data_IF_464834401816
#
_entry.id   IF_464834401816
#
_cell.length_a   1.000
_cell.length_b   1.000
_cell.length_c   1.000
_cell.angle_alpha   90.00
_cell.angle_beta   90.00
_cell.angle_gamma   90.00
#
_symmetry.space_group_name_H-M   'P 1'
#
loop_
_entity.id
_entity.type
_entity.pdbx_description
1 polymer ?
#
# COMPACT_ATOMS: atom_id res chain seq x y z
N UNK A 1 3.42 16.03 -19.89
CA UNK A 1 4.22 15.79 -20.16
C UNK A 1 4.93 14.51 -20.83
N UNK A 2 6.24 14.60 -21.60
CA UNK A 2 6.83 13.56 -21.62
C UNK A 2 7.21 12.23 -20.96
N UNK A 3 7.03 11.19 -21.22
CA UNK A 3 7.75 10.00 -20.38
C UNK A 3 9.08 10.07 -19.75
N UNK A 4 9.27 10.60 -18.63
CA UNK A 4 10.77 10.74 -17.89
C UNK A 4 11.30 9.37 -18.16
N UNK A 5 11.22 8.54 -18.18
CA UNK A 5 11.94 7.15 -18.52
C UNK A 5 13.43 7.19 -19.48
N UNK A 6 14.19 6.56 -19.05
CA UNK A 6 15.51 7.02 -20.27
C UNK A 6 15.40 5.88 -21.00
N UNK A 7 14.83 5.12 -20.56
CA UNK A 7 14.84 3.49 -21.91
C UNK A 7 13.99 3.49 -21.95
N UNK A 8 13.48 3.54 -23.88
CA UNK A 8 12.33 3.20 -24.50
C UNK A 8 11.73 1.80 -24.62
N UNK A 9 10.55 1.38 -24.55
CA UNK A 9 10.36 0.03 -25.26
C UNK A 9 10.53 -0.35 -26.27
N UNK A 10 11.42 -1.46 -25.62
CA UNK A 10 12.19 -2.45 -26.71
C UNK A 10 11.03 -3.17 -27.46
N UNK A 11 11.40 -3.04 -28.95
CA UNK A 11 9.97 -3.13 -29.92
C UNK A 11 9.52 -4.66 -29.63
N UNK A 12 10.10 -5.57 -29.35
CA UNK A 12 10.15 -6.74 -29.61
C UNK A 12 9.37 -7.00 -28.13
N UNK A 13 9.25 -6.95 -27.10
CA UNK A 13 8.62 -6.90 -25.92
C UNK A 13 7.21 -6.30 -26.27
N UNK A 14 7.05 -4.87 -26.66
CA UNK A 14 6.17 -3.99 -26.93
C UNK A 14 4.84 -4.80 -27.95
N UNK A 15 5.61 -5.77 -28.94
CA UNK A 15 4.79 -6.74 -29.99
C UNK A 15 4.21 -7.91 -29.04
N UNK A 16 5.09 -8.28 -28.41
CA UNK A 16 5.15 -9.31 -27.88
C UNK A 16 3.46 -9.67 -26.72
N UNK A 17 3.35 -7.77 -25.84
CA UNK A 17 2.47 -7.64 -25.22
C UNK A 17 0.88 -7.06 -26.07
N UNK A 18 1.52 -6.58 -26.99
CA UNK A 18 0.33 -6.40 -28.30
C UNK A 18 -0.96 -6.87 -27.93
N UNK A 19 -1.16 -8.41 -27.98
CA UNK A 19 -2.22 -9.45 -28.27
C UNK A 19 -2.43 -8.98 -26.99
N UNK A 20 -2.37 -8.95 -26.10
CA UNK A 20 -3.06 -9.48 -24.60
C UNK A 20 -3.54 -8.17 -24.22
N UNK A 21 -2.69 -6.73 -24.40
CA UNK A 21 -3.53 -5.21 -24.35
C UNK A 21 -4.38 -4.96 -25.25
N UNK A 22 -4.62 -5.41 -26.87
CA UNK A 22 -5.64 -4.98 -27.40
C UNK A 22 -6.95 -5.96 -27.02
N UNK A 23 -6.80 -7.30 -26.41
CA UNK A 23 -7.71 -8.15 -26.00
C UNK A 23 -8.23 -7.62 -24.65
N UNK A 24 -7.73 -7.20 -23.73
CA UNK A 24 -7.94 -6.65 -22.62
C UNK A 24 -8.08 -5.01 -22.74
N UNK A 25 -8.18 -4.55 -23.72
CA UNK A 25 -7.92 -3.24 -24.44
C UNK A 25 -7.75 -2.26 -23.28
N UNK A 26 -6.41 -2.52 -23.54
CA UNK A 26 -5.11 -1.83 -22.63
C UNK A 26 -3.99 -1.12 -23.37
N UNK A 27 -4.44 -0.37 -23.98
CA UNK A 27 -3.80 0.77 -25.13
C UNK A 27 -2.29 0.94 -24.84
N UNK A 28 -1.81 1.45 -23.68
CA UNK A 28 -1.10 2.12 -23.05
C UNK A 28 -0.02 0.97 -22.52
N UNK A 29 -0.37 0.02 -22.09
CA UNK A 29 0.72 -0.84 -21.58
C UNK A 29 1.62 -1.95 -22.60
N UNK A 30 1.48 -1.19 -23.65
CA UNK A 30 2.82 -1.98 -24.74
C UNK A 30 4.04 -1.19 -24.44
N UNK A 31 3.37 0.31 -24.58
CA UNK A 31 4.70 1.24 -24.20
C UNK A 31 5.15 1.42 -22.62
N UNK A 32 4.51 0.55 -21.82
CA UNK A 32 4.98 0.89 -20.61
C UNK A 32 5.70 -0.50 -20.16
N UNK A 33 5.77 -1.74 -20.76
CA UNK A 33 5.17 -2.94 -20.01
C UNK A 33 7.25 -3.13 -19.41
N UNK A 34 7.63 -2.38 -20.07
CA UNK A 34 8.93 -2.65 -20.31
C UNK A 34 9.58 -1.70 -18.58
N UNK A 35 8.88 -0.79 -18.33
CA UNK A 35 9.17 -0.26 -16.82
C UNK A 35 8.87 -0.52 -15.80
N UNK A 36 7.41 -1.61 -16.05
CA UNK A 36 6.61 -2.43 -15.23
C UNK A 36 7.01 -3.99 -14.62
N UNK A 37 8.10 -4.54 -15.80
CA UNK A 37 9.20 -5.42 -15.55
C UNK A 37 10.02 -4.69 -15.03
N UNK A 38 11.01 -4.14 -15.13
CA UNK A 38 12.00 -3.34 -14.21
C UNK A 38 11.77 -2.74 -12.90
N UNK A 39 10.46 -2.36 -12.50
CA UNK A 39 9.70 -2.20 -11.72
C UNK A 39 9.97 -3.47 -10.77
N UNK A 40 8.97 -4.26 -11.07
CA UNK A 40 9.37 -5.64 -10.17
C UNK A 40 10.23 -5.96 -9.78
N UNK A 41 11.17 -6.03 -10.92
CA UNK A 41 12.67 -6.74 -10.98
C UNK A 41 13.43 -5.90 -9.90
N UNK A 42 13.11 -4.62 -9.33
CA UNK A 42 14.11 -3.76 -8.81
C UNK A 42 13.20 -3.80 -7.27
N UNK A 43 12.21 -3.72 -7.17
CA UNK A 43 11.48 -4.22 -5.80
C UNK A 43 11.68 -5.63 -5.34
N UNK A 44 11.91 -6.62 -6.09
CA UNK A 44 12.16 -7.89 -5.96
C UNK A 44 13.75 -8.02 -5.94
N UNK A 45 14.03 -7.40 -6.17
CA UNK A 45 16.02 -7.02 -5.94
C UNK A 45 16.63 -6.05 -4.72
N UNK A 46 15.45 -5.68 -4.46
CA UNK A 46 15.34 -4.56 -2.65
C UNK A 46 15.15 -5.79 -1.93
N UNK A 47 14.21 -6.60 -2.08
CA UNK A 47 13.46 -7.44 -1.07
C UNK A 47 14.99 -8.54 -0.30
N UNK A 48 15.35 -9.23 -1.93
CA UNK A 48 16.37 -10.92 -1.61
C UNK A 48 17.47 -10.39 -1.48
N UNK A 49 18.19 -9.16 -2.19
CA UNK A 49 19.29 -8.88 -1.93
C UNK A 49 19.79 -7.33 -1.52
N UNK A 50 19.21 -6.12 -1.55
CA UNK A 50 19.66 -5.13 -1.09
C UNK A 50 19.13 -5.00 0.24
N UNK A 51 17.97 -5.53 0.68
CA UNK A 51 17.17 -5.26 2.08
C UNK A 51 17.74 -6.16 2.95
N UNK A 52 18.54 -7.50 2.64
CA UNK A 52 18.91 -8.11 3.89
C UNK A 52 20.38 -7.91 3.72
N UNK A 53 20.97 -7.59 2.65
CA UNK A 53 22.39 -7.18 2.87
C UNK A 53 22.48 -5.92 3.61
N UNK A 54 22.02 -4.83 3.32
CA UNK A 54 21.74 -3.00 4.32
C UNK A 54 21.65 -3.58 5.74
N UNK A 55 20.47 -4.43 6.02
CA UNK A 55 19.81 -4.35 7.21
C UNK A 55 21.16 -5.41 7.90
N UNK A 56 21.79 -6.64 7.26
CA UNK A 56 22.85 -6.64 7.97
C UNK A 56 23.99 -5.72 8.07
N UNK A 57 24.88 -4.95 7.52
CA UNK A 57 25.60 -4.24 7.82
C UNK A 57 25.13 -3.21 8.80
N UNK A 58 24.03 -2.38 8.67
CA UNK A 58 23.39 -1.09 9.59
C UNK A 58 23.20 -1.74 10.85
N UNK A 59 22.78 -2.98 10.76
CA UNK A 59 22.10 -3.73 12.00
C UNK A 59 22.17 -5.26 12.54
N UNK A 60 23.33 -5.60 12.23
CA UNK A 60 23.68 -6.59 12.32
C UNK A 60 23.67 -7.70 13.47
N UNK A 61 23.51 -7.04 14.98
CA UNK A 61 22.91 -7.59 16.29
C UNK A 61 21.38 -8.11 16.05
N UNK A 62 20.33 -6.90 15.67
CA UNK A 62 18.99 -6.84 15.76
C UNK A 62 18.80 -7.67 14.51
N UNK A 63 19.10 -7.31 13.25
CA UNK A 63 18.35 -8.33 12.01
C UNK A 63 18.71 -9.92 12.35
N UNK A 64 20.37 -10.47 12.72
CA UNK A 64 20.52 -11.97 13.10
C UNK A 64 19.73 -12.24 14.10
N UNK A 65 19.49 -11.45 15.07
CA UNK A 65 18.22 -12.45 15.56
C UNK A 65 17.58 -12.42 16.09
N UNK A 66 16.16 -11.56 14.42
CA UNK A 66 14.85 -11.97 14.06
C UNK A 66 15.06 -13.28 14.13
N UNK A 67 13.53 -13.60 13.80
CA UNK A 67 13.13 -15.32 13.80
C UNK A 67 12.67 -14.98 12.21
N UNK A 68 12.24 -15.99 11.70
CA UNK A 68 11.77 -15.69 9.67
C UNK A 68 10.66 -14.71 9.88
N UNK A 69 9.49 -15.26 10.37
CA UNK A 69 8.73 -13.96 10.05
C UNK A 69 8.93 -12.47 10.22
N UNK A 70 10.06 -12.44 11.49
CA UNK A 70 10.01 -10.80 11.62
C UNK A 70 10.96 -10.33 10.53
N UNK A 71 11.80 -11.25 10.15
CA UNK A 71 12.75 -11.14 8.72
C UNK A 71 12.10 -10.78 7.82
N UNK A 72 11.17 -11.34 6.86
CA UNK A 72 10.60 -11.17 6.29
C UNK A 72 9.62 -9.94 6.19
N UNK A 73 9.21 -9.93 7.17
CA UNK A 73 8.35 -8.64 7.69
C UNK A 73 9.25 -7.52 7.60
N UNK A 74 10.47 -7.13 8.07
CA UNK A 74 11.52 -6.60 8.03
C UNK A 74 12.36 -6.20 6.25
N UNK A 75 12.26 -7.28 5.78
CA UNK A 75 12.70 -7.20 4.71
C UNK A 75 11.54 -5.71 3.25
N UNK A 76 10.42 -6.49 3.95
CA UNK A 76 9.22 -5.71 2.98
C UNK A 76 8.91 -4.54 3.66
N UNK A 77 9.74 -4.15 5.04
CA UNK A 77 9.11 -2.59 5.35
C UNK A 77 10.27 -2.13 4.67
N UNK A 78 11.25 -2.38 4.68
CA UNK A 78 12.69 -1.66 3.32
C UNK A 78 11.53 -1.71 1.90
N UNK A 79 11.63 -2.24 1.58
CA UNK A 79 10.97 -2.30 0.15
C UNK A 79 9.84 -1.26 0.05
N UNK A 80 8.80 -1.49 1.10
CA UNK A 80 7.73 -0.38 1.31
C UNK A 80 8.24 1.15 1.26
N UNK A 81 9.38 0.82 2.01
CA UNK A 81 10.58 2.43 2.52
C UNK A 81 10.62 3.16 1.30
N UNK A 82 11.09 2.32 0.29
CA UNK A 82 11.59 2.51 -0.81
C UNK A 82 10.88 2.98 -2.03
N UNK A 83 10.00 2.65 -2.03
CA UNK A 83 8.58 2.20 -3.16
C UNK A 83 7.93 3.80 -2.56
N UNK A 84 7.45 4.29 -1.18
CA UNK A 84 6.68 5.06 -0.48
C UNK A 84 7.76 6.85 -1.42
N UNK A 85 8.56 6.45 -0.56
CA UNK A 85 9.59 7.87 -1.05
C UNK A 85 9.77 8.07 -2.69
N UNK A 86 9.94 6.54 -3.49
CA UNK A 86 10.29 6.92 -4.97
C UNK A 86 8.62 7.61 -5.23
N UNK A 87 7.64 6.91 -5.16
CA UNK A 87 6.18 7.24 -6.10
C UNK A 87 5.76 8.63 -5.61
N UNK A 88 5.86 8.77 -4.10
CA UNK A 88 5.38 10.06 -3.43
C UNK A 88 6.10 11.62 -4.68
N UNK A 89 7.62 11.29 -4.55
CA UNK A 89 8.44 12.23 -4.85
C UNK A 89 8.02 12.16 -6.53
N UNK A 90 7.91 11.58 -7.31
CA UNK A 90 7.74 11.47 -8.76
C UNK A 90 6.01 11.83 -8.60
N UNK A 91 5.07 11.59 -7.67
CA UNK A 91 4.00 11.83 -8.62
C UNK A 91 3.84 13.34 -7.66
N UNK A 92 4.44 13.98 -7.04
CA UNK A 92 4.48 15.72 -6.30
C UNK A 92 5.41 16.06 -7.28
N UNK A 93 6.27 15.53 -8.09
CA UNK A 93 7.24 15.99 -9.14
C UNK A 93 6.14 16.13 -10.51
N UNK A 94 5.39 15.19 -10.67
CA UNK A 94 4.10 15.36 -11.87
C UNK A 94 3.36 16.68 -11.66
N UNK A 95 2.90 16.67 -10.58
CA UNK A 95 1.60 17.46 -9.61
C UNK A 95 2.06 18.82 -10.06
N UNK A 96 3.24 19.13 -9.33
CA UNK A 96 4.31 20.92 -9.71
C UNK A 96 4.34 21.29 -10.85
N UNK A 97 4.89 20.35 -11.76
CA UNK A 97 5.60 20.69 -13.26
C UNK A 97 4.73 20.40 -14.11
N UNK A 98 3.90 19.13 -14.31
CA UNK A 98 3.26 18.94 -15.88
C UNK A 98 1.78 19.90 -15.64
N UNK A 99 2.47 20.74 -16.80
CA UNK A 99 1.51 21.95 -17.14
C UNK A 99 0.37 20.71 -18.19
N UNK A 100 0.07 20.19 -18.81
CA UNK A 100 -0.21 19.40 -19.65
C UNK A 100 -1.65 18.45 -18.38
N UNK A 101 -1.22 17.78 -17.51
CA UNK A 101 -1.89 17.42 -16.42
C UNK A 101 -2.74 18.55 -15.70
N UNK A 102 -2.04 19.53 -15.27
CA UNK A 102 -3.16 21.31 -15.18
C UNK A 102 -3.91 21.26 -15.77
N UNK A 103 -3.65 21.46 -17.26
CA UNK A 103 -4.84 22.17 -18.27
C UNK A 103 -5.82 20.97 -18.27
N UNK A 104 -6.28 20.11 -17.73
CA UNK A 104 -7.12 18.93 -18.49
C UNK A 104 -8.55 19.15 -17.56
N UNK A 105 -9.33 19.17 -18.58
CA UNK A 105 -10.76 19.50 -17.79
C UNK A 105 -11.65 18.18 -17.79
N UNK A 106 -12.51 18.29 -17.52
CA UNK A 106 -13.01 17.20 -16.50
C UNK A 106 -12.95 15.68 -17.90
N UNK A 107 -13.26 16.17 -19.26
CA UNK A 107 -12.79 15.16 -19.89
C UNK A 107 -11.46 14.43 -19.80
N UNK A 108 -10.68 15.08 -19.64
CA UNK A 108 -9.04 15.01 -20.09
C UNK A 108 -8.87 14.39 -18.56
N UNK A 109 -9.64 14.31 -17.68
CA UNK A 109 -9.80 14.13 -16.31
C UNK A 109 -9.94 11.78 -16.50
N UNK A 110 -10.65 11.84 -17.14
CA UNK A 110 -11.14 10.40 -17.60
C UNK A 110 -10.66 9.66 -18.48
N UNK A 111 -10.28 10.58 -19.44
CA UNK A 111 -9.61 9.74 -20.58
C UNK A 111 -8.12 10.12 -20.92
N UNK A 112 -7.80 11.48 -20.50
CA UNK A 112 -6.26 11.70 -20.44
C UNK A 112 -5.69 10.90 -20.37
N UNK A 113 -4.38 10.72 -21.56
CA UNK A 113 -2.92 10.33 -21.30
C UNK A 113 -2.51 11.38 -20.84
N UNK A 114 -1.32 10.93 -20.54
CA UNK A 114 0.23 11.58 -20.46
C UNK A 114 1.46 10.72 -20.21
N UNK A 115 2.47 10.96 -20.70
CA UNK A 115 3.22 9.92 -20.89
C UNK A 115 3.91 10.02 -19.22
N UNK A 116 4.59 10.91 -18.44
CA UNK A 116 4.66 11.06 -17.23
C UNK A 116 3.84 10.18 -16.07
N UNK A 117 2.19 10.47 -16.17
CA UNK A 117 1.45 9.63 -15.90
C UNK A 117 1.50 8.55 -15.66
N UNK A 118 2.01 7.57 -16.91
CA UNK A 118 2.06 6.27 -17.41
C UNK A 118 3.32 5.92 -16.87
N UNK A 119 4.19 6.51 -16.92
CA UNK A 119 5.66 6.45 -16.02
C UNK A 119 5.46 5.86 -14.55
N UNK A 120 4.26 6.89 -14.02
CA UNK A 120 3.99 6.87 -12.43
C UNK A 120 3.36 5.58 -12.23
N UNK A 121 2.29 5.41 -12.94
CA UNK A 121 1.67 4.15 -13.31
C UNK A 121 2.12 2.85 -13.66
N UNK A 122 3.44 2.74 -13.98
CA UNK A 122 4.36 1.74 -14.33
C UNK A 122 4.94 1.27 -12.99
N UNK A 123 5.34 2.55 -12.36
CA UNK A 123 6.27 2.49 -11.07
C UNK A 123 5.48 1.81 -9.70
N UNK A 124 4.19 2.17 -9.69
CA UNK A 124 3.13 2.00 -8.65
C UNK A 124 2.81 0.31 -9.16
N UNK A 125 2.37 0.17 -10.42
CA UNK A 125 1.68 -0.67 -10.85
C UNK A 125 2.84 -1.85 -10.77
N UNK A 126 3.81 -2.46 -11.04
CA UNK A 126 5.33 -2.98 -10.74
C UNK A 126 5.10 -3.53 -9.35
N UNK A 127 5.42 -2.44 -8.63
CA UNK A 127 4.77 -2.34 -7.11
C UNK A 127 3.98 -3.13 -6.48
N UNK A 128 2.75 -2.90 -7.15
CA UNK A 128 1.56 -3.26 -6.60
C UNK A 128 1.03 -4.92 -7.16
N UNK A 129 1.72 -5.01 -8.27
CA UNK A 129 2.31 -6.61 -8.96
C UNK A 129 2.67 -7.39 -7.53
N UNK A 130 4.16 -6.79 -7.31
CA UNK A 130 5.10 -7.35 -6.41
C UNK A 130 4.07 -7.65 -5.31
N UNK A 131 3.78 -6.34 -4.41
CA UNK A 131 3.26 -6.76 -3.08
C UNK A 131 1.66 -7.83 -3.21
N UNK A 132 0.96 -7.31 -4.39
CA UNK A 132 -0.15 -9.14 -4.62
C UNK A 132 0.58 -9.83 -4.54
N UNK A 133 1.52 -10.43 -4.77
CA UNK A 133 2.12 -11.70 -4.71
C UNK A 133 2.86 -12.08 -3.44
N UNK A 134 3.17 -10.93 -3.03
CA UNK A 134 3.67 -11.18 -1.75
C UNK A 134 2.87 -11.07 -0.74
N UNK A 135 1.57 -10.45 -0.28
CA UNK A 135 1.12 -10.43 0.32
C UNK A 135 -0.05 -12.03 0.10
N UNK A 136 0.29 -12.39 -0.90
CA UNK A 136 -0.57 -13.68 -0.92
C UNK A 136 0.03 -14.96 -1.05
N UNK A 137 1.34 -14.79 -0.98
CA UNK A 137 2.59 -16.19 -0.59
C UNK A 137 2.72 -15.79 0.67
N UNK A 138 2.89 -14.83 1.54
CA UNK A 138 2.81 -14.74 3.19
C UNK A 138 1.62 -14.21 3.54
N UNK A 139 0.14 -14.62 3.34
CA UNK A 139 -0.78 -14.48 4.11
C UNK A 139 -1.10 -14.86 5.62
N UNK A 140 -0.54 -15.75 6.06
CA UNK A 140 -0.60 -16.20 7.70
C UNK A 140 0.63 -14.82 8.27
N UNK A 141 1.09 -14.35 7.55
CA UNK A 141 2.34 -13.02 8.36
C UNK A 141 1.86 -11.79 8.22
N UNK A 142 1.27 -11.54 7.24
CA UNK A 142 0.10 -10.00 6.81
C UNK A 142 -1.15 -9.64 7.05
N UNK A 143 -1.89 -11.19 6.46
CA UNK A 143 -3.16 -10.76 7.02
C UNK A 143 -4.21 -10.72 6.09
N UNK A 144 -5.63 -10.58 5.46
CA UNK A 144 -6.88 -10.23 4.58
C UNK A 144 -6.78 -8.80 4.60
N UNK A 145 -6.49 -8.20 5.23
CA UNK A 145 -6.53 -7.12 5.22
C UNK A 145 -5.39 -6.16 4.16
N UNK A 146 -4.23 -6.65 4.56
CA UNK A 146 -2.91 -6.36 3.63
C UNK A 146 -3.38 -6.60 2.15
N UNK A 147 -3.72 -8.12 1.37
CA UNK A 147 -4.19 -8.83 0.65
C UNK A 147 -5.54 -7.72 -0.18
N UNK A 148 -6.03 -7.56 0.77
CA UNK A 148 -7.41 -6.79 0.20
C UNK A 148 -6.83 -5.05 -0.55
N UNK A 149 -6.05 -4.93 0.60
CA UNK A 149 -5.45 -3.59 0.07
C UNK A 149 -4.23 -4.20 -1.85
N UNK A 150 -3.74 -4.27 -1.53
CA UNK A 150 -2.51 -5.08 -2.44
C UNK A 150 -3.62 -5.48 -3.83
N UNK A 151 -4.65 -6.35 -3.88
CA UNK A 151 -5.57 -6.68 -5.09
C UNK A 151 -6.40 -4.98 -5.16
N UNK A 152 -6.55 -4.82 -5.03
CA UNK A 152 -7.01 -3.21 -4.67
C UNK A 152 -6.59 -2.48 -5.33
N UNK A 153 -5.27 -1.86 -5.25
CA UNK A 153 -4.61 -1.04 -5.70
C UNK A 153 -3.74 -1.34 -6.72
N UNK A 154 -3.48 -2.85 -6.89
CA UNK A 154 -3.55 -3.43 -8.13
C UNK A 154 -4.40 -2.97 -9.39
N UNK A 155 -5.91 -3.52 -9.07
CA UNK A 155 -6.78 -3.12 -10.02
C UNK A 155 -7.03 -1.45 -10.78
N UNK A 156 -6.56 -1.00 -9.17
CA UNK A 156 -6.98 0.28 -9.98
C UNK A 156 -5.08 1.22 -10.61
N UNK A 157 -4.50 0.85 -10.02
CA UNK A 157 -3.34 0.51 -11.08
C UNK A 157 -2.82 0.52 -12.15
N UNK A 158 -3.30 -0.92 -12.90
CA UNK A 158 -3.94 -1.89 -13.40
C UNK A 158 -4.76 -0.89 -14.77
N UNK A 159 -5.56 -0.73 -14.38
CA UNK A 159 -7.14 0.24 -14.77
C UNK A 159 -6.42 1.56 -15.97
N UNK A 160 -5.14 1.70 -15.00
CA UNK A 160 -4.38 3.35 -15.84
C UNK A 160 -4.21 3.08 -17.63
N UNK A 161 -3.31 1.78 -17.78
CA UNK A 161 -3.02 1.57 -18.75
C UNK A 161 -4.69 1.18 -19.67
N UNK A 162 -5.52 1.22 -19.44
CA UNK A 162 -7.24 1.23 -20.52
C UNK A 162 -7.17 3.09 -20.12
N UNK A 163 -6.33 4.30 -20.48
CA UNK A 163 -6.31 5.34 -20.05
C UNK A 163 -7.68 5.83 -19.17
N UNK A 164 -7.73 5.69 -17.91
CA UNK A 164 -9.16 6.21 -17.47
C UNK A 164 -8.90 6.21 -15.84
N UNK A 165 -8.95 7.78 -15.58
CA UNK A 165 -8.45 8.32 -14.35
C UNK A 165 -6.82 8.68 -14.20
N UNK A 166 -6.27 8.70 -15.43
CA UNK A 166 -4.49 8.59 -15.19
C UNK A 166 -3.99 9.74 -14.06
N UNK A 167 -5.02 10.97 -14.41
CA UNK A 167 -4.96 12.36 -13.74
C UNK A 167 -5.09 12.08 -12.31
N UNK A 168 -5.83 10.86 -12.02
CA UNK A 168 -5.88 10.64 -10.46
C UNK A 168 -4.59 10.20 -9.99
N UNK A 169 -3.96 9.10 -10.91
CA UNK A 169 -2.37 8.26 -10.41
C UNK A 169 -1.79 9.29 -9.36
N UNK A 170 -1.24 10.49 -9.63
CA UNK A 170 -0.67 10.97 -8.49
C UNK A 170 -1.63 11.60 -7.10
N UNK A 171 -2.53 11.70 -7.76
CA UNK A 171 -3.74 11.80 -6.27
C UNK A 171 -4.09 11.11 -5.11
N UNK A 172 -4.01 9.40 -5.74
CA UNK A 172 -4.10 8.38 -4.90
C UNK A 172 -2.69 7.98 -4.48
N UNK A 173 -1.95 7.95 -5.66
CA UNK A 173 -0.69 7.23 -4.88
C UNK A 173 -0.23 7.79 -3.63
N UNK A 174 -0.24 9.50 -3.63
CA UNK A 174 -0.04 10.13 -1.98
C UNK A 174 -0.79 9.30 -0.74
N UNK A 175 -1.70 8.72 -1.09
CA UNK A 175 -1.78 7.58 0.25
C UNK A 175 -0.63 7.14 0.61
N UNK A 176 0.38 6.92 0.41
CA UNK A 176 1.85 6.25 0.39
C UNK A 176 2.58 7.35 1.38
N UNK A 177 1.88 8.73 1.16
CA UNK A 177 2.88 9.65 1.80
C UNK A 177 2.63 9.64 3.46
N UNK A 178 2.41 8.53 3.73
CA UNK A 178 2.46 8.32 5.21
C UNK A 178 3.21 7.19 5.29
N UNK A 179 3.31 6.32 4.63
CA UNK A 179 4.18 4.53 4.83
C UNK A 179 5.40 5.15 5.17
N UNK A 180 6.44 5.99 4.58
CA UNK A 180 7.77 6.35 5.04
C UNK A 180 7.09 6.26 6.42
N UNK A 181 6.48 7.25 7.27
CA UNK A 181 6.63 7.29 8.92
C UNK A 181 6.38 6.27 9.56
N UNK A 182 5.24 5.26 9.13
CA UNK A 182 4.74 4.18 9.35
C UNK A 182 5.85 2.84 9.60
N UNK A 183 6.96 2.99 8.34
CA UNK A 183 7.88 1.58 8.03
C UNK A 183 8.82 2.26 9.51
N UNK A 184 9.51 3.52 9.45
CA UNK A 184 10.50 4.14 10.54
C UNK A 184 9.22 3.40 11.54
N UNK A 185 8.42 4.23 12.33
CA UNK A 185 7.70 3.95 13.41
C UNK A 185 7.88 2.41 13.63
N UNK A 186 7.54 1.48 12.55
CA UNK A 186 7.87 -0.39 13.14
C UNK A 186 9.47 -0.14 13.82
N UNK A 187 10.30 0.30 12.48
CA UNK A 187 11.47 0.08 12.70
C UNK A 187 12.12 0.33 14.05
N UNK A 188 11.88 1.60 14.76
CA UNK A 188 12.03 1.70 15.78
C UNK A 188 11.69 1.38 17.16
N UNK A 189 10.09 0.27 16.75
CA UNK A 189 9.83 -0.94 17.75
C UNK A 189 10.69 -1.83 17.79
N UNK A 190 11.31 -2.29 16.44
CA UNK A 190 11.89 -3.86 16.27
C UNK A 190 13.60 -3.36 16.52
N UNK A 191 13.66 -2.04 16.81
CA UNK A 191 15.49 -1.43 17.70
C UNK A 191 15.44 -1.30 18.34
N UNK A 192 14.17 -2.30 19.88
CA UNK A 192 13.98 -1.42 21.13
C UNK A 192 14.24 -0.14 21.32
N UNK A 193 13.71 0.83 20.58
CA UNK A 193 13.87 2.25 20.81
C UNK A 193 12.27 2.66 20.89
N UNK A 194 11.59 2.03 21.41
CA UNK A 194 10.24 2.13 22.18
C UNK A 194 10.24 2.85 23.18
N UNK A 195 9.12 3.73 23.53
CA UNK A 195 9.05 5.22 24.03
C UNK A 195 10.31 6.13 24.59
N UNK A 196 11.38 6.13 23.43
CA UNK A 196 11.82 6.98 22.84
C UNK A 196 11.49 8.44 22.42
N UNK A 197 12.14 9.40 22.66
CA UNK A 197 11.50 11.29 22.02
C UNK A 197 11.98 10.87 20.46
N UNK A 198 12.46 10.08 20.06
CA UNK A 198 12.42 10.29 18.27
C UNK A 198 11.34 8.83 17.99
N UNK A 199 10.92 8.16 18.79
CA UNK A 199 9.52 7.30 18.37
C UNK A 199 8.33 8.14 18.63
N UNK A 200 8.55 8.99 19.68
CA UNK A 200 7.25 10.02 20.05
C UNK A 200 7.14 11.05 18.61
N UNK A 201 8.24 11.67 18.23
CA UNK A 201 8.22 12.41 16.81
C UNK A 201 7.98 12.10 16.21
N UNK A 202 8.42 10.49 15.82
CA UNK A 202 7.93 9.81 14.49
C UNK A 202 6.43 9.53 14.51
N UNK A 203 5.87 9.30 15.82
CA UNK A 203 4.62 8.50 16.51
C UNK A 203 3.85 10.21 15.14
N UNK A 204 4.10 11.31 16.02
CA UNK A 204 3.05 12.35 15.83
C UNK A 204 3.42 12.66 14.15
N UNK A 205 4.40 12.52 13.62
CA UNK A 205 4.39 12.83 12.07
C UNK A 205 3.39 11.38 11.06
N UNK A 206 3.42 10.43 12.04
CA UNK A 206 2.85 9.33 11.49
C UNK A 206 1.48 9.53 11.31
N UNK A 207 0.71 9.84 12.71
CA UNK A 207 -0.43 10.20 12.65
C UNK A 207 -1.19 11.44 12.16
N UNK A 208 -0.21 12.53 12.10
CA UNK A 208 -0.70 13.80 11.14
C UNK A 208 -0.49 13.93 9.89
N UNK A 209 0.57 12.83 9.05
CA UNK A 209 0.68 12.23 7.87
C UNK A 209 -0.53 11.24 7.11
N UNK A 210 -1.06 10.16 7.83
CA UNK A 210 -1.68 8.93 7.51
C UNK A 210 -3.28 10.06 7.76
N UNK A 211 -3.70 10.65 8.48
CA UNK A 211 -4.76 11.49 8.86
C UNK A 211 -4.89 12.52 7.56
N UNK A 212 -4.30 14.05 7.03
CA UNK A 212 -3.77 14.29 6.10
C UNK A 212 -4.10 13.76 4.93
N UNK A 213 -3.33 12.97 4.54
CA UNK A 213 -2.68 12.61 3.27
C UNK A 213 -3.96 11.20 2.66
N UNK A 214 -4.62 10.44 3.78
CA UNK A 214 -5.31 9.25 3.46
C UNK A 214 -6.44 9.34 4.01
N UNK A 215 -7.09 10.34 4.98
CA UNK A 215 -8.77 10.71 5.47
C UNK A 215 -8.81 11.71 4.83
N UNK A 216 -8.49 13.18 4.77
CA UNK A 216 -9.14 14.32 4.51
C UNK A 216 -8.62 14.37 2.55
N UNK A 217 -7.07 14.10 2.31
CA UNK A 217 -6.97 14.29 1.06
C UNK A 217 -7.51 12.98 0.38
N UNK A 218 -7.69 11.74 1.00
CA UNK A 218 -8.16 10.58 -0.06
C UNK A 218 -9.65 10.94 -0.10
N UNK A 219 -10.40 10.83 1.31
CA UNK A 219 -11.81 11.17 1.21
C UNK A 219 -12.24 12.40 0.01
N UNK A 220 -11.72 13.42 0.07
CA UNK A 220 -12.06 14.68 -0.41
C UNK A 220 -11.89 13.86 -2.07
N UNK A 221 -10.86 13.44 -2.12
CA UNK A 221 -10.75 12.87 -4.30
C UNK A 221 -11.36 12.24 -4.39
N UNK A 222 -11.83 10.91 -3.63
CA UNK A 222 -12.64 9.86 -3.82
C UNK A 222 -14.17 10.77 -4.11
N UNK A 223 -14.73 11.43 -3.50
CA UNK A 223 -15.75 12.33 -3.90
C UNK A 223 -15.96 12.72 -4.81
N UNK A 224 -14.36 13.18 -5.32
CA UNK A 224 -14.07 14.18 -6.84
C UNK A 224 -13.92 13.24 -7.54
N UNK A 225 -13.75 12.01 -7.78
CA UNK A 225 -13.34 11.00 -8.71
C UNK A 225 -14.85 10.44 -9.18
N UNK A 226 -15.32 10.26 -8.26
CA UNK A 226 -17.33 9.29 -8.19
C UNK A 226 -17.92 10.73 -9.07
N UNK A 227 -17.77 12.46 -8.39
CA UNK A 227 -18.22 13.03 -9.85
C UNK A 227 -17.89 13.22 -10.81
N UNK A 228 -16.58 13.11 -11.33
CA UNK A 228 -16.38 13.17 -12.72
C UNK A 228 -16.51 11.96 -13.26
N UNK A 229 -16.50 10.73 -12.56
CA UNK A 229 -17.10 9.61 -13.57
C UNK A 229 -18.40 9.67 -13.35
N UNK A 230 -19.34 10.16 -12.64
CA UNK A 230 -20.92 10.38 -13.01
C UNK A 230 -21.06 11.94 -14.42
N UNK A 231 -20.08 12.44 -13.93
CA UNK A 231 -20.37 13.40 -15.37
C UNK A 231 -20.14 12.67 -16.66
N UNK A 232 -19.40 11.68 -16.64
CA UNK A 232 -18.91 10.77 -17.43
C UNK A 232 -19.96 10.19 -18.15
N UNK A 233 -20.59 9.48 -17.17
CA UNK A 233 -21.78 8.57 -17.31
C UNK A 233 -22.75 9.18 -18.18
N UNK A 234 -23.16 10.48 -17.59
CA UNK A 234 -24.46 11.28 -18.13
C UNK A 234 -23.70 11.97 -19.61
N UNK A 235 -22.73 12.17 -19.37
CA UNK A 235 -22.79 12.52 -20.76
C UNK A 235 -21.97 11.93 -21.72
N UNK A 236 -21.35 10.64 -21.83
CA UNK A 236 -20.81 10.00 -22.52
C UNK A 236 -21.23 8.28 -22.71
N UNK A 237 -22.44 7.98 -21.95
CA UNK A 237 -23.82 6.87 -22.00
C UNK A 237 -22.42 5.55 -21.35
N UNK A 238 -23.14 4.81 -20.49
CA UNK A 238 -23.19 3.57 -19.63
C UNK A 238 -23.47 2.28 -21.11
N UNK A 239 -22.50 1.84 -21.46
CA UNK A 239 -22.28 0.47 -21.54
C UNK A 239 -22.45 -0.79 -20.95
N UNK A 240 -23.14 -1.56 -21.07
CA UNK A 240 -22.59 -3.50 -20.50
C UNK A 240 -23.57 -3.73 -19.51
N UNK A 241 -24.52 -3.19 -18.76
CA UNK A 241 -25.56 -3.32 -18.23
C UNK A 241 -27.11 -3.68 -18.48
N UNK A 242 -27.23 -5.30 -18.38
CA UNK A 242 -28.13 -6.05 -19.35
C UNK A 242 -29.49 -4.90 -19.22
N UNK A 243 -30.09 -5.28 -20.78
CA UNK A 243 -31.16 -4.35 -20.93
C UNK A 243 -32.64 -4.91 -19.74
N UNK A 244 -32.22 -5.05 -18.68
CA UNK A 244 -33.55 -4.91 -17.91
C UNK A 244 -33.53 -4.31 -16.51
N UNK A 245 -32.11 -3.79 -16.43
CA UNK A 245 -31.67 -3.04 -15.12
C UNK A 245 -31.23 -1.37 -15.68
N UNK A 246 -32.55 -0.92 -16.21
CA UNK A 246 -32.30 0.36 -17.22
C UNK A 246 -31.42 1.67 -16.40
N UNK A 247 -30.63 1.62 -16.85
CA UNK A 247 -29.78 2.95 -17.50
C UNK A 247 -29.73 3.00 -18.85
N UNK A 248 -30.66 3.53 -19.27
CA UNK A 248 -30.26 3.66 -21.14
C UNK A 248 -29.97 5.25 -21.15
N UNK A 249 -28.91 5.30 -21.29
CA UNK A 249 -28.22 6.66 -21.85
C UNK A 249 -26.82 6.34 -22.49
N UNK A 250 -27.21 6.86 -23.90
CA UNK A 250 -26.00 6.61 -24.81
C UNK A 250 -26.56 6.30 -26.59
N UNK A 251 -27.25 6.72 -26.88
CA UNK A 251 -27.91 7.37 -28.24
C UNK A 251 -26.39 7.89 -29.12
N UNK A 252 -26.25 6.65 -29.70
CA UNK A 252 -26.34 6.96 -31.50
C UNK A 252 -25.16 8.34 -31.56
N UNK A 253 -24.00 8.39 -30.79
CA UNK A 253 -23.06 9.70 -31.82
C UNK A 253 -21.59 8.61 -31.71
N UNK A 254 -21.10 8.11 -32.93
CA UNK A 254 -19.82 7.50 -32.99
C UNK A 254 -19.23 8.86 -33.37
N UNK A 255 -19.04 9.25 -32.02
CA UNK A 255 -17.81 10.45 -32.25
C UNK A 255 -16.43 9.98 -32.50
N UNK A 256 -16.08 10.29 -33.80
CA UNK A 256 -14.79 10.17 -34.13
C UNK A 256 -13.51 10.00 -33.12
N UNK A 257 -12.53 8.95 -32.69
CA UNK A 257 -11.41 8.91 -32.02
C UNK A 257 -10.89 10.45 -33.11
N UNK A 258 -10.77 11.46 -32.12
CA UNK A 258 -9.83 12.29 -32.85
C UNK A 258 -8.91 11.47 -33.62
N UNK A 259 -8.87 11.58 -34.80
CA UNK A 259 -7.46 11.65 -35.65
C UNK A 259 -6.80 12.65 -35.65
N UNK A 260 -5.33 12.67 -35.27
CA UNK A 260 -4.48 13.75 -35.54
C UNK A 260 -4.95 14.69 -36.66
N UNK A 261 -5.41 16.08 -36.67
CA UNK A 261 -5.82 16.90 -37.98
C UNK A 261 -4.15 17.17 -37.98
N UNK A 262 -3.09 16.93 -38.99
CA UNK A 262 -1.82 16.88 -39.73
C UNK A 262 -1.58 18.76 -39.91
N UNK A 263 -1.11 18.81 -37.87
CA UNK A 263 -0.58 20.09 -37.95
C UNK A 263 0.36 19.39 -36.77
N UNK A 264 2.31 19.88 -37.01
CA UNK A 264 2.65 19.35 -35.78
C UNK A 264 3.26 20.41 -35.24
N UNK A 265 2.15 20.59 -33.69
CA UNK A 265 2.26 21.39 -32.59
C UNK A 265 3.17 21.12 -32.06
N UNK A 266 4.72 21.67 -32.27
CA UNK A 266 5.81 21.62 -31.39
C UNK A 266 5.23 21.52 -29.82
N UNK A 267 5.49 20.38 -29.15
CA UNK A 267 5.83 19.91 -27.73
C UNK A 267 4.02 19.55 -27.48
N UNK A 268 3.74 18.39 -27.42
CA UNK A 268 3.03 18.32 -26.56
C UNK A 268 2.56 16.40 -27.44
N UNK A 269 2.10 14.99 -26.50
CA UNK A 269 1.53 14.23 -26.82
C UNK A 269 0.09 14.90 -26.78
N UNK A 270 -1.08 14.33 -28.14
CA UNK A 270 -2.43 14.29 -27.45
C UNK A 270 -2.78 13.80 -26.75
N UNK A 271 -3.15 14.54 -25.43
CA UNK A 271 -4.07 13.90 -24.29
C UNK A 271 -4.91 13.36 -24.69
N UNK A 272 -5.39 13.31 -25.57
CA UNK A 272 -7.01 12.55 -25.87
C UNK A 272 -6.73 11.06 -26.96
N UNK A 273 -5.29 11.22 -27.06
CA UNK A 273 -5.16 10.28 -28.18
C UNK A 273 -5.55 8.43 -27.74
N UNK A 274 -5.39 8.32 -26.98
CA UNK A 274 -6.29 6.89 -26.48
C UNK A 274 -7.55 6.91 -25.83
N UNK A 275 -8.31 7.92 -25.98
CA UNK A 275 -9.69 7.87 -25.51
C UNK A 275 -10.11 7.13 -26.53
N UNK A 276 -10.16 6.95 -26.95
CA UNK A 276 -11.38 5.66 -28.23
C UNK A 276 -12.42 5.96 -28.35
N UNK A 277 -13.60 5.67 -28.59
CA UNK A 277 -14.95 5.95 -28.26
C UNK A 277 -15.30 5.93 -26.61
N UNK A 278 -15.47 7.27 -26.59
CA UNK A 278 -15.82 7.79 -24.99
C UNK A 278 -16.88 7.31 -24.24
N UNK A 279 -17.00 5.85 -24.79
CA UNK A 279 -17.94 5.28 -23.93
C UNK A 279 -17.11 4.81 -22.16
N UNK A 280 -17.76 4.65 -21.11
CA UNK A 280 -17.49 4.30 -19.96
C UNK A 280 -18.10 3.13 -19.96
N UNK A 281 -17.67 1.85 -19.86
CA UNK A 281 -17.53 0.34 -19.65
C UNK A 281 -18.52 0.51 -17.84
N UNK A 282 -19.71 -0.41 -17.84
CA UNK A 282 -20.15 -0.49 -16.37
C UNK A 282 -19.20 -1.19 -15.37
N UNK A 283 -18.48 -2.24 -16.03
CA UNK A 283 -17.91 -3.02 -15.04
C UNK A 283 -16.23 -1.92 -14.33
N UNK A 284 -16.07 -1.17 -15.45
CA UNK A 284 -14.81 -0.53 -15.35
C UNK A 284 -14.90 0.57 -14.13
N UNK A 285 -16.42 1.04 -14.04
CA UNK A 285 -16.77 1.93 -13.03
C UNK A 285 -16.89 1.53 -11.92
N UNK A 286 -17.29 0.42 -12.01
CA UNK A 286 -18.07 -0.74 -10.48
C UNK A 286 -16.73 -0.88 -10.21
N UNK A 287 -15.56 -1.48 -10.59
CA UNK A 287 -14.15 -2.23 -10.51
C UNK A 287 -13.57 -1.04 -9.57
N UNK A 288 -13.99 0.01 -10.35
CA UNK A 288 -12.90 1.23 -9.73
C UNK A 288 -13.26 1.95 -8.39
N UNK A 289 -14.78 1.87 -8.43
CA UNK A 289 -15.79 2.15 -7.48
C UNK A 289 -15.37 0.96 -6.04
N UNK A 290 -15.40 -0.23 -6.58
CA UNK A 290 -15.42 -1.54 -5.21
C UNK A 290 -13.87 -0.69 -4.58
N UNK A 291 -12.80 -1.07 -5.42
CA UNK A 291 -11.32 -0.68 -5.00
C UNK A 291 -11.22 0.25 -3.89
N UNK A 292 -11.78 1.66 -4.48
CA UNK A 292 -11.55 2.79 -3.78
C UNK A 292 -12.03 2.87 -2.95
N UNK A 293 -13.44 2.08 -2.33
CA UNK A 293 -14.56 2.19 -1.23
C UNK A 293 -13.35 1.26 -0.41
N UNK A 294 -12.80 -0.12 -0.69
CA UNK A 294 -11.73 -0.87 0.04
C UNK A 294 -11.17 -0.26 0.33
N UNK A 295 -10.14 0.58 -0.25
CA UNK A 295 -9.03 0.94 -0.10
C UNK A 295 -9.34 2.25 0.93
N UNK A 296 -10.27 3.19 0.97
CA UNK A 296 -11.06 3.89 1.99
C UNK A 296 -11.36 3.22 3.61
N UNK A 297 -12.22 2.35 3.37
CA UNK A 297 -12.35 1.14 4.58
C UNK A 297 -11.34 1.00 5.71
N UNK A 298 -10.25 0.32 4.76
CA UNK A 298 -9.23 0.01 4.98
C UNK A 298 -8.62 1.04 6.07
N UNK A 299 -8.96 2.66 5.29
CA UNK A 299 -7.48 3.76 5.33
C UNK A 299 -8.20 4.16 7.00
N UNK A 300 -9.44 4.41 6.97
CA UNK A 300 -10.37 4.54 8.49
C UNK A 300 -9.72 3.45 9.01
N UNK A 301 -10.06 2.08 8.99
CA UNK A 301 -9.62 1.25 10.09
C UNK A 301 -8.51 0.88 10.32
N UNK A 302 -7.63 1.39 9.89
CA UNK A 302 -6.29 1.31 10.20
C UNK A 302 -5.94 2.51 10.92
N UNK A 303 -6.75 3.68 10.64
CA UNK A 303 -6.32 4.71 11.41
C UNK A 303 -7.12 4.66 12.96
N UNK A 304 -8.62 4.27 12.70
CA UNK A 304 -8.98 4.02 13.95
C UNK A 304 -7.74 2.67 14.70
N UNK A 305 -6.87 2.13 14.64
CA UNK A 305 -6.14 0.96 14.74
C UNK A 305 -5.26 1.77 15.88
N UNK A 306 -4.59 2.65 15.03
CA UNK A 306 -3.46 3.81 15.21
C UNK A 306 -4.03 4.31 16.83
N UNK A 307 -5.15 5.05 16.49
CA UNK A 307 -5.74 5.72 17.64
C UNK A 307 -5.70 4.62 19.05
N UNK A 308 -6.66 3.50 18.76
CA UNK A 308 -6.61 2.49 19.82
C UNK A 308 -5.07 2.13 20.45
N UNK A 309 -4.25 1.92 19.98
CA UNK A 309 -3.13 1.81 20.17
C UNK A 309 -2.43 3.05 20.91
N UNK A 310 -2.62 4.16 20.51
CA UNK A 310 -1.90 5.12 21.07
C UNK A 310 -3.04 5.43 22.41
N UNK A 311 -4.20 5.47 22.71
CA UNK A 311 -4.79 5.28 23.46
C UNK A 311 -4.56 4.46 25.43
N UNK A 312 -4.02 3.35 24.22
CA UNK A 312 -3.86 2.19 25.20
C UNK A 312 -2.63 2.36 26.24
N UNK A 313 -1.75 3.54 25.94
CA UNK A 313 -0.34 4.10 26.00
C UNK A 313 -0.79 5.63 27.09
N UNK A 314 -1.98 5.85 27.27
CA UNK A 314 -2.18 6.64 28.26
C UNK A 314 -2.80 6.10 28.99
N UNK A 315 -3.14 6.99 30.43
CA UNK A 315 -3.69 7.00 31.32
C UNK A 315 -5.63 7.64 31.14
N UNK A 316 -6.25 7.27 31.44
CA UNK A 316 -8.03 8.05 31.73
C UNK A 316 -7.75 9.46 32.28
N UNK A 317 -8.53 10.24 31.72
CA UNK A 317 -9.95 10.31 30.83
C UNK A 317 -9.36 10.37 29.46
N UNK A 318 -8.74 10.24 29.22
CA UNK A 318 -7.95 10.23 27.16
C UNK A 318 -7.81 9.12 26.53
N UNK A 319 -7.10 8.45 27.72
CA UNK A 319 -7.07 7.05 27.67
C UNK A 319 -7.38 5.31 28.50
N UNK A 320 -6.92 4.30 27.86
CA UNK A 320 -7.47 3.23 28.09
C UNK A 320 -6.61 2.79 29.10
N UNK A 321 -5.45 2.72 29.62
CA UNK A 321 -4.78 2.21 30.16
C UNK A 321 -5.52 1.69 31.51
N UNK A 322 -5.73 1.02 31.99
CA UNK A 322 -6.30 -0.35 33.09
C UNK A 322 -5.45 0.13 34.16
N UNK A 323 -5.67 0.92 35.31
CA UNK A 323 -4.71 1.35 36.27
C UNK A 323 -4.56 -0.67 36.83
N UNK A 324 -3.35 -0.71 36.96
CA UNK A 324 -2.76 -2.01 37.29
C UNK A 324 -3.54 -2.02 39.07
N UNK A 325 -4.51 -3.05 39.30
CA UNK A 325 -5.20 -3.22 40.49
C UNK A 325 -3.84 -3.37 41.52
N UNK A 326 -3.45 -2.93 42.00
CA UNK A 326 -2.61 -3.65 43.61
C UNK A 326 -3.98 -3.82 43.97
N UNK A 327 -4.35 -5.12 44.54
CA UNK A 327 -4.46 -5.83 45.51
C UNK A 327 -5.12 -7.29 45.35
N UNK A 328 -4.32 -7.99 46.12
CA UNK A 328 -4.94 -8.96 47.32
C UNK A 328 -4.49 -10.33 46.57
N UNK A 329 -3.37 -11.39 47.11
CA UNK A 329 -3.41 -12.50 47.29
C UNK A 329 -4.69 -13.32 47.68
N UNK A 330 -5.00 -14.87 47.49
CA UNK A 330 -5.70 -15.23 47.85
C UNK A 330 -7.26 -15.86 46.71
N UNK A 331 -6.97 -16.27 45.94
CA UNK A 331 -8.27 -17.73 45.68
C UNK A 331 -6.99 -18.57 44.67
N UNK A 332 -6.74 -19.97 45.19
CA UNK A 332 -6.44 -21.09 44.63
C UNK A 332 -7.58 -21.81 43.56
N UNK A 333 -7.96 -21.76 42.25
CA UNK A 333 -8.61 -22.57 41.77
C UNK A 333 -8.12 -22.92 40.03
N UNK A 334 -8.02 -24.04 40.24
CA UNK A 334 -7.01 -24.69 38.79
C UNK A 334 -7.66 -24.57 37.51
N UNK A 335 -6.54 -24.94 36.77
CA UNK A 335 -6.41 -25.34 35.09
C UNK A 335 -7.91 -24.76 34.20
N UNK A 336 -7.27 -24.13 32.94
CA UNK A 336 -6.83 -24.81 31.61
C UNK A 336 -6.43 -24.16 30.31
N UNK A 337 -5.31 -24.59 30.07
CA UNK A 337 -4.60 -23.95 29.22
C UNK A 337 -4.69 -23.59 28.08
N UNK A 338 -4.72 -22.51 27.18
CA UNK A 338 -4.05 -22.38 25.81
C UNK A 338 -3.13 -20.90 26.01
N UNK A 339 -2.06 -21.04 25.35
CA UNK A 339 -0.40 -19.96 25.69
C UNK A 339 -1.47 -18.75 24.63
N UNK A 340 -1.82 -18.05 25.13
CA UNK A 340 -1.60 -16.62 24.36
C UNK A 340 0.20 -15.77 24.42
N UNK A 341 0.51 -16.24 23.33
CA UNK A 341 2.21 -15.50 23.27
C UNK A 341 1.93 -14.10 23.04
N UNK A 342 1.68 -13.45 24.30
CA UNK A 342 1.63 -11.82 24.82
C UNK A 342 3.27 -11.85 25.39
N UNK A 343 4.38 -11.43 24.40
CA UNK A 343 5.57 -11.23 24.77
C UNK A 343 5.66 -9.91 24.89
N UNK A 344 5.10 -8.62 26.11
CA UNK A 344 5.51 -7.59 26.63
C UNK A 344 6.89 -7.96 27.29
N UNK A 345 7.75 -7.78 27.36
CA UNK A 345 9.28 -7.35 28.07
C UNK A 345 9.61 -6.25 28.18
N UNK A 346 9.12 -5.55 29.63
CA UNK A 346 9.27 -4.53 29.33
C UNK A 346 10.75 -4.21 30.07
N UNK A 347 11.33 -2.88 30.36
CA UNK A 347 13.06 -2.24 30.80
C UNK A 347 12.15 -1.07 32.11
N UNK A 348 11.75 -1.29 33.05
CA UNK A 348 12.38 -0.17 33.62
C UNK A 348 13.23 -0.45 34.59
N UNK A 349 14.39 0.28 34.23
CA UNK A 349 15.49 1.21 35.50
C UNK A 349 15.69 0.47 36.69
N UNK A 350 17.00 -0.10 36.91
CA UNK A 350 18.13 -0.41 38.00
C UNK A 350 19.03 -0.88 36.83
N UNK A 351 20.37 -0.69 36.68
CA UNK A 351 21.32 -1.18 35.75
C UNK A 351 22.52 -1.82 36.78
N UNK A 352 22.06 -2.94 37.44
CA UNK A 352 23.43 -4.51 37.67
C UNK A 352 22.77 -5.76 37.57
N UNK A 353 23.64 -6.52 36.68
CA UNK A 353 23.94 -7.43 36.58
C UNK A 353 24.90 -8.25 37.45
N UNK A 354 24.43 -9.54 38.50
CA UNK A 354 25.02 -10.23 39.47
C UNK A 354 24.47 -11.57 39.40
N UNK A 355 24.40 -12.71 38.84
CA UNK A 355 23.99 -13.94 39.06
C UNK A 355 25.16 -14.18 40.09
N UNK A 356 24.34 -14.63 41.34
CA UNK A 356 25.09 -15.53 42.36
C UNK A 356 23.54 -17.03 42.65
N UNK A 357 24.43 -17.88 42.50
CA UNK A 357 23.60 -19.42 42.50
C UNK A 357 23.94 -19.86 43.90
N UNK A 358 22.98 -19.59 44.62
CA UNK A 358 23.20 -20.59 46.01
C UNK A 358 22.36 -21.02 46.14
N UNK A 359 22.00 -22.36 46.02
CA UNK A 359 21.69 -23.62 46.46
C UNK A 359 21.35 -23.85 47.67
N UNK A 360 19.68 -23.48 48.03
CA UNK A 360 19.69 -24.41 49.33
C UNK A 360 19.20 -25.99 49.23
N UNK A 361 19.77 -26.78 50.01
CA UNK A 361 19.36 -27.82 49.83
C UNK A 361 18.40 -28.75 50.06
N UNK A 362 17.24 -29.26 48.93
CA UNK A 362 16.42 -30.16 48.76
C UNK A 362 16.56 -31.31 49.25
N UNK A 363 15.94 -31.81 50.39
CA UNK A 363 16.06 -33.44 51.03
C UNK A 363 15.78 -34.41 49.86
N UNK A 364 16.66 -35.66 49.59
CA UNK A 364 16.37 -36.39 48.36
C UNK A 364 15.69 -37.43 48.87
N UNK A 365 14.06 -37.51 48.10
CA UNK A 365 12.72 -38.42 47.67
C UNK A 365 13.02 -39.91 48.33
N UNK A 366 12.82 -40.49 49.15
CA UNK A 366 13.21 -41.65 49.69
C UNK A 366 12.82 -42.68 48.87
N UNK A 367 13.33 -43.77 48.66
CA UNK A 367 13.25 -45.10 48.05
C UNK A 367 12.27 -46.28 48.64
N UNK A 368 11.40 -46.42 47.58
CA UNK A 368 10.27 -47.28 47.46
C UNK A 368 10.61 -48.48 47.29
N UNK A 369 11.05 -49.74 47.83
CA UNK A 369 11.44 -51.01 48.02
C UNK A 369 10.46 -51.70 47.41
N UNK A 370 10.07 -52.40 45.97
CA UNK A 370 9.23 -53.40 45.95
C UNK A 370 10.00 -54.90 45.98
N UNK A 371 9.75 -55.65 47.26
CA UNK A 371 9.86 -56.95 47.35
C UNK A 371 9.39 -57.93 46.45
N UNK A 372 9.87 -59.06 46.20
CA UNK A 372 9.06 -60.19 44.94
C UNK A 372 7.90 -60.57 45.31
N UNK A 373 7.31 -60.97 44.19
CA UNK A 373 6.37 -62.11 43.80
C UNK A 373 6.24 -62.74 42.80
#
# INVERSE_FOLDING_TARGET
MRDPFPISSPQWLSEAVQPWADKMSLPTLPLHIHEIIIALIFYQTINVVVAPALSRRLFPQAYNSFNRRTRINWDVHVVSMVQSLLVNTTALWIMYYDTERNSMNWAGKIWGYDGALGFLQSLAGGYFIWDLFTCTYHIDIFGVGMLMHAISACTVFSLGFRPFLNYYGPVFILYELSSPALNMHWFMDKLNMTGSIYQLINGIVLISTFFFCRLVWGSVNSVLVFKDIWIAMQNGGVVGLDQNLGLKYGLDQPTAAVTPQDQPFFGSEDIMRYAGARTLPAWLALSYLASNIVLNVLNWYWFAKMIEALRKRFDPPFGTKRPEKKEKAVAVEEKTTEPEIEIQRGLYDDGRKTIEITGTQGTPPAVRSRRRG
#
